data_IF_059230582900
#
_entry.id   IF_059230582900
#
_cell.length_a   1.000
_cell.length_b   1.000
_cell.length_c   1.000
_cell.angle_alpha   90.00
_cell.angle_beta   90.00
_cell.angle_gamma   90.00
#
_symmetry.space_group_name_H-M   'P 1'
#
loop_
_entity.id
_entity.type
_entity.pdbx_description
1 polymer ?
#
# COMPACT_ATOMS: atom_id res chain seq x y z
N UNK A 1 2.51 -22.48 -4.10
CA UNK A 1 2.88 -21.37 -4.87
C UNK A 1 1.59 -20.70 -6.19
N UNK A 2 1.39 -20.24 -6.16
CA UNK A 2 -0.08 -19.42 -7.47
C UNK A 2 1.34 -19.12 -8.63
N UNK A 3 0.69 -19.11 -9.77
CA UNK A 3 1.51 -19.10 -11.20
C UNK A 3 1.61 -18.11 -11.38
N UNK A 4 2.49 -17.80 -12.47
CA UNK A 4 4.07 -17.46 -12.51
C UNK A 4 3.71 -15.54 -12.57
N UNK A 5 2.94 -15.00 -12.36
CA UNK A 5 1.71 -13.76 -12.03
C UNK A 5 0.59 -13.70 -11.36
N UNK A 6 0.37 -13.10 -10.36
CA UNK A 6 -0.93 -12.80 -9.84
C UNK A 6 -1.64 -12.16 -10.92
N UNK A 7 -1.19 -10.91 -11.05
CA UNK A 7 -2.25 -10.41 -11.63
C UNK A 7 -1.33 -9.68 -13.16
N UNK A 8 -1.56 -9.47 -14.72
CA UNK A 8 -1.10 -9.72 -15.96
C UNK A 8 -1.87 -8.94 -16.54
N UNK A 9 -1.58 -7.43 -16.71
CA UNK A 9 -2.04 -6.71 -17.42
C UNK A 9 -1.13 -6.03 -18.87
N UNK A 10 -2.02 -6.44 -19.79
CA UNK A 10 -0.84 -6.75 -21.00
C UNK A 10 -1.43 -5.59 -22.14
N UNK A 11 -0.82 -5.47 -23.08
CA UNK A 11 -1.25 -4.26 -24.30
C UNK A 11 -1.87 -3.04 -23.79
N UNK A 12 -2.65 -2.87 -25.08
CA UNK A 12 -4.35 -1.76 -24.48
C UNK A 12 -5.37 -1.97 -23.50
N UNK A 13 -4.61 -2.74 -22.61
CA UNK A 13 -5.38 -2.53 -21.31
C UNK A 13 -5.29 -1.56 -20.00
N UNK A 14 -6.26 -0.35 -20.46
CA UNK A 14 -6.05 0.83 -19.62
C UNK A 14 -7.21 1.31 -19.10
N UNK A 15 -7.31 1.64 -18.28
CA UNK A 15 -8.45 2.46 -17.06
C UNK A 15 -8.74 1.39 -16.53
N UNK A 16 -8.06 0.34 -16.07
CA UNK A 16 -8.69 -0.80 -15.38
C UNK A 16 -8.49 -0.53 -13.63
N UNK A 17 -8.99 -0.61 -12.86
CA UNK A 17 -8.99 -0.50 -11.49
C UNK A 17 -8.99 -1.89 -10.57
N UNK A 18 -7.99 -1.69 -10.32
CA UNK A 18 -7.85 -3.44 -9.32
C UNK A 18 -7.76 -2.39 -8.13
N UNK A 19 -8.81 -2.98 -7.09
CA UNK A 19 -8.35 -2.79 -5.69
C UNK A 19 -9.14 -3.87 -4.92
N UNK A 20 -8.80 -3.46 -3.02
CA UNK A 20 -9.27 -4.79 -2.29
C UNK A 20 -8.96 -6.28 -2.52
N UNK A 21 -7.63 -6.42 -3.04
CA UNK A 21 -7.29 -7.64 -3.28
C UNK A 21 -5.77 -8.07 -2.56
N UNK A 22 -5.78 -9.61 -1.98
CA UNK A 22 -4.65 -10.42 -1.65
C UNK A 22 -4.29 -10.62 -2.87
N UNK A 23 -2.62 -10.09 -2.90
CA UNK A 23 -1.60 -10.54 -4.14
C UNK A 23 -0.30 -11.34 -3.31
N UNK A 24 -0.30 -12.35 -3.30
CA UNK A 24 1.00 -13.13 -2.38
C UNK A 24 1.37 -14.14 -2.90
N UNK A 25 2.27 -14.64 -2.75
CA UNK A 25 3.36 -16.30 -3.04
C UNK A 25 2.90 -16.38 -4.83
N UNK A 26 3.25 -15.76 -5.33
CA UNK A 26 3.11 -15.52 -6.61
C UNK A 26 4.80 -15.24 -7.21
N UNK A 27 5.32 -16.83 -8.03
CA UNK A 27 6.60 -16.52 -8.42
C UNK A 27 7.69 -16.35 -9.31
N UNK A 28 6.90 -15.58 -10.07
CA UNK A 28 7.98 -14.28 -10.96
C UNK A 28 7.54 -13.09 -10.74
N UNK A 29 6.14 -12.81 -9.69
CA UNK A 29 6.06 -11.31 -9.64
C UNK A 29 4.21 -11.19 -9.04
N UNK A 30 4.10 -10.17 -7.84
CA UNK A 30 2.70 -10.13 -7.64
C UNK A 30 1.61 -9.71 -8.92
N UNK A 31 1.91 -8.30 -9.47
CA UNK A 31 1.94 -7.79 -10.83
C UNK A 31 2.80 -7.48 -11.86
N UNK A 32 1.94 -7.26 -13.02
CA UNK A 32 3.40 -7.29 -14.37
C UNK A 32 2.28 -6.23 -15.11
N UNK A 33 2.88 -5.38 -15.82
CA UNK A 33 2.59 -4.52 -16.27
C UNK A 33 3.42 -4.36 -17.63
N UNK A 34 2.89 -5.60 -18.76
CA UNK A 34 3.71 -6.06 -20.06
C UNK A 34 3.15 -5.35 -20.94
N UNK A 35 4.23 -4.27 -21.56
CA UNK A 35 4.12 -3.73 -22.90
C UNK A 35 3.73 -5.03 -24.38
N UNK A 36 3.04 -4.30 -25.52
CA UNK A 36 3.31 -4.82 -26.63
C UNK A 36 3.41 -4.00 -28.15
N UNK A 37 4.84 -3.28 -27.88
CA UNK A 37 5.11 -2.49 -29.30
C UNK A 37 4.57 -0.81 -28.72
N UNK A 38 3.80 -0.86 -30.01
CA UNK A 38 3.03 0.55 -28.98
C UNK A 38 1.52 0.77 -28.20
N UNK A 39 1.45 -0.76 -27.79
CA UNK A 39 0.63 -1.13 -27.19
C UNK A 39 1.10 -1.15 -25.79
N UNK A 40 0.59 0.04 -24.55
CA UNK A 40 0.40 0.09 -23.38
C UNK A 40 -0.19 0.06 -22.70
N UNK A 41 0.27 -1.04 -21.00
CA UNK A 41 -0.70 -0.57 -19.73
C UNK A 41 -0.87 0.41 -19.32
N UNK A 42 -2.14 1.64 -19.90
CA UNK A 42 -1.49 2.73 -18.99
C UNK A 42 -2.80 3.09 -18.32
N UNK A 43 -2.62 4.05 -17.42
CA UNK A 43 -3.78 4.67 -16.56
C UNK A 43 -4.67 3.95 -15.79
N UNK A 44 -4.10 2.69 -15.31
CA UNK A 44 -4.38 1.64 -14.79
C UNK A 44 -4.53 1.97 -12.97
N UNK A 45 -5.63 2.07 -12.43
CA UNK A 45 -6.00 2.03 -10.88
C UNK A 45 -5.61 1.38 -9.53
N UNK A 46 -4.49 0.79 -9.27
CA UNK A 46 -4.47 -0.34 -8.40
C UNK A 46 -4.40 0.38 -6.96
N UNK A 47 -5.05 0.36 -5.52
CA UNK A 47 -5.42 0.69 -4.43
C UNK A 47 -5.75 -0.32 -3.72
N UNK A 48 -5.56 -0.10 -2.08
CA UNK A 48 -6.15 -0.98 -0.91
C UNK A 48 -5.67 -2.23 -1.60
N UNK A 49 -4.84 -3.02 -1.98
CA UNK A 49 -4.56 -4.37 -2.31
C UNK A 49 -3.53 -4.74 -1.45
N UNK A 50 -2.88 -5.91 -1.06
CA UNK A 50 -1.63 -6.31 -0.09
C UNK A 50 -1.02 -7.06 -1.35
N UNK A 51 0.45 -6.18 -1.40
CA UNK A 51 1.17 -7.20 -2.44
C UNK A 51 2.69 -7.86 -1.08
N UNK A 52 2.36 -9.58 -1.17
CA UNK A 52 3.00 -10.02 -0.24
C UNK A 52 3.90 -11.10 -1.21
N UNK A 53 5.19 -11.04 -1.97
CA UNK A 53 6.00 -11.60 -3.10
C UNK A 53 7.69 -11.38 -2.89
N UNK A 54 8.55 -12.09 -3.84
CA UNK A 54 9.37 -11.74 -3.53
C UNK A 54 9.78 -10.31 -4.78
N UNK A 55 9.24 -10.61 -5.66
CA UNK A 55 8.42 -9.52 -6.21
C UNK A 55 7.12 -8.87 -6.22
N UNK A 56 7.28 -7.74 -6.42
CA UNK A 56 5.59 -7.32 -5.88
C UNK A 56 5.23 -6.71 -7.22
N UNK A 57 5.70 -6.17 -7.96
CA UNK A 57 5.40 -5.66 -9.58
C UNK A 57 6.37 -5.36 -10.47
N UNK A 58 6.21 -6.10 -11.44
CA UNK A 58 7.22 -5.82 -12.64
C UNK A 58 6.24 -4.99 -13.15
N UNK A 59 7.39 -4.00 -13.91
CA UNK A 59 7.09 -2.78 -15.34
C UNK A 59 7.88 -2.98 -16.07
N UNK A 60 7.64 -3.16 -17.61
CA UNK A 60 7.93 -3.03 -18.69
C UNK A 60 8.35 -1.37 -18.91
N UNK A 61 9.81 -1.27 -19.62
CA UNK A 61 10.41 0.30 -19.44
C UNK A 61 9.64 1.05 -20.08
N UNK A 62 9.11 1.22 -21.21
CA UNK A 62 8.50 1.85 -22.03
C UNK A 62 7.20 2.04 -22.74
N UNK A 63 6.15 1.80 -21.42
CA UNK A 63 4.96 2.18 -20.80
C UNK A 63 4.79 3.59 -21.09
N UNK A 64 4.24 4.67 -22.12
CA UNK A 64 4.09 6.07 -22.27
C UNK A 64 3.82 6.78 -21.37
N UNK A 65 2.24 5.92 -20.80
CA UNK A 65 1.05 6.19 -19.49
C UNK A 65 1.84 5.97 -18.42
N UNK A 66 1.19 6.79 -17.34
CA UNK A 66 1.32 6.30 -15.95
C UNK A 66 0.25 4.94 -15.32
N UNK A 67 0.84 4.86 -14.63
CA UNK A 67 0.13 3.91 -13.67
C UNK A 67 0.10 4.25 -12.53
N UNK A 68 -1.26 4.37 -11.85
CA UNK A 68 -1.55 4.82 -10.30
C UNK A 68 -1.74 3.24 -9.57
N UNK A 69 -0.51 3.85 -8.28
CA UNK A 69 -0.87 2.84 -7.56
C UNK A 69 -1.28 3.47 -6.18
N UNK A 70 -2.12 3.94 -6.44
CA UNK A 70 -2.81 4.80 -5.28
C UNK A 70 -4.26 5.42 -6.06
N UNK A 71 -5.44 6.42 -4.74
CA UNK A 71 -6.55 6.87 -4.99
C UNK A 71 -6.02 7.73 -4.05
N UNK A 72 -7.14 8.69 -4.20
CA UNK A 72 -7.26 9.95 -3.33
C UNK A 72 -7.52 9.50 -2.08
N UNK A 73 -7.01 9.74 -0.69
CA UNK A 73 -7.33 9.47 0.57
C UNK A 73 -8.73 9.60 0.87
N UNK A 74 -9.16 8.27 1.20
CA UNK A 74 -10.84 8.45 1.57
C UNK A 74 -11.27 7.40 2.62
N UNK A 75 -12.53 7.45 3.41
CA UNK A 75 -12.75 6.67 4.18
C UNK A 75 -12.99 5.26 3.80
N UNK A 76 -12.26 4.23 4.45
CA UNK A 76 -12.04 2.34 3.65
C UNK A 76 -11.86 1.74 4.98
N UNK A 77 -12.01 0.41 4.87
CA UNK A 77 -11.72 -0.50 5.16
C UNK A 77 -10.12 -0.97 4.68
N UNK A 78 -9.38 -0.79 5.12
CA UNK A 78 -7.79 -1.22 4.77
C UNK A 78 -7.82 -2.61 4.89
N UNK A 79 -6.93 -3.29 3.36
CA UNK A 79 -6.73 -4.57 3.46
C UNK A 79 -5.76 -5.45 4.62
N UNK A 80 -5.13 -4.74 5.30
CA UNK A 80 -4.00 -5.39 6.33
C UNK A 80 -4.13 -5.25 7.20
N UNK A 81 -3.18 -3.57 7.24
CA UNK A 81 -2.98 -3.10 8.43
C UNK A 81 -4.28 -1.99 9.34
N UNK A 82 -3.91 -1.46 10.61
CA UNK A 82 -5.59 -0.79 11.08
C UNK A 82 -5.04 0.44 10.41
N UNK A 83 -6.25 1.57 10.63
CA UNK A 83 -6.36 2.46 10.01
C UNK A 83 -8.17 2.39 9.68
N UNK A 84 -8.46 3.78 9.07
CA UNK A 84 -10.21 4.47 8.93
C UNK A 84 -9.71 4.90 7.55
N UNK A 85 -8.81 5.08 6.82
CA UNK A 85 -8.55 5.58 5.61
C UNK A 85 -7.74 4.82 4.72
N UNK A 86 -7.99 4.81 3.48
CA UNK A 86 -7.22 3.96 2.31
C UNK A 86 -6.78 5.17 1.24
N UNK A 87 -6.09 4.77 0.66
CA UNK A 87 -4.83 5.35 -0.07
C UNK A 87 -4.28 5.16 -1.06
N UNK A 88 -3.67 4.05 -0.74
CA UNK A 88 -2.53 3.18 -1.37
C UNK A 88 -2.76 2.04 -0.91
N UNK A 89 -1.46 1.20 -1.73
CA UNK A 89 -1.35 0.22 -1.21
C UNK A 89 -0.63 -0.57 0.35
N UNK A 90 -0.62 -1.89 0.59
CA UNK A 90 0.17 -2.37 1.88
C UNK A 90 1.45 -3.54 1.09
N UNK A 91 2.69 -2.43 1.09
CA UNK A 91 3.71 -3.70 0.37
C UNK A 91 4.60 -3.99 1.28
N UNK A 92 4.65 -5.52 1.68
CA UNK A 92 5.09 -6.56 2.20
C UNK A 92 5.96 -7.55 1.68
N UNK A 93 6.62 -8.36 1.60
CA UNK A 93 7.18 -9.73 1.62
C UNK A 93 7.22 -10.90 2.53
N UNK A 94 7.60 -12.38 1.92
CA UNK A 94 7.77 -13.25 2.68
C UNK A 94 8.20 -13.14 3.78
N UNK A 95 9.29 -11.87 4.04
CA UNK A 95 10.16 -12.04 5.55
C UNK A 95 9.38 -10.65 5.83
N UNK A 96 8.57 -10.29 5.47
CA UNK A 96 7.79 -9.07 6.43
C UNK A 96 8.63 -7.97 6.95
N UNK A 97 9.52 -7.60 5.98
CA UNK A 97 10.14 -6.29 6.17
C UNK A 97 10.03 -5.76 4.45
N UNK A 98 9.13 -5.44 4.22
CA UNK A 98 8.96 -4.60 3.15
C UNK A 98 8.51 -3.29 3.26
N UNK A 99 8.18 -2.62 2.69
CA UNK A 99 7.76 -0.78 2.21
C UNK A 99 7.40 -0.72 3.51
N UNK A 100 6.48 -0.92 3.37
CA UNK A 100 4.91 -0.42 4.27
C UNK A 100 5.46 -1.09 5.18
N UNK A 101 5.98 -2.50 6.36
CA UNK A 101 6.59 -2.69 7.32
C UNK A 101 7.88 -1.70 7.72
N UNK A 102 8.30 -1.13 7.26
CA UNK A 102 9.64 0.04 7.61
C UNK A 102 9.61 1.14 7.49
N UNK A 103 8.56 1.35 6.71
CA UNK A 103 8.47 2.85 6.33
C UNK A 103 8.47 3.75 7.75
N UNK A 104 8.68 5.42 7.03
CA UNK A 104 8.08 6.06 8.48
C UNK A 104 7.19 6.55 8.23
N UNK A 105 6.11 6.70 9.74
CA UNK A 105 4.55 7.28 9.58
C UNK A 105 4.82 7.82 10.46
N UNK A 106 5.31 9.30 10.92
CA UNK A 106 5.73 9.77 12.00
C UNK A 106 4.71 10.75 12.32
N UNK A 107 3.17 10.52 11.93
CA UNK A 107 2.37 11.32 12.55
C UNK A 107 1.22 10.49 12.81
N UNK A 108 1.90 9.09 12.49
CA UNK A 108 0.76 7.43 13.26
C UNK A 108 -0.92 7.69 12.32
N UNK A 109 -0.51 8.63 11.42
CA UNK A 109 -1.89 8.54 10.50
C UNK A 109 -2.18 6.69 8.95
N UNK A 110 -1.36 6.21 9.57
CA UNK A 110 -0.94 4.65 9.15
C UNK A 110 -0.87 5.06 7.96
N UNK A 111 -0.27 6.26 7.09
CA UNK A 111 0.31 6.24 5.36
C UNK A 111 1.70 6.35 5.92
N UNK A 112 2.72 5.76 5.15
CA UNK A 112 4.14 5.82 4.71
C UNK A 112 4.30 7.53 4.28
N UNK A 113 5.11 8.51 5.34
CA UNK A 113 5.53 10.05 4.51
C UNK A 113 6.07 10.28 4.01
N UNK A 114 6.64 8.87 3.13
CA UNK A 114 7.28 9.31 1.31
C UNK A 114 6.19 8.23 0.69
N UNK A 115 6.60 8.91 -0.98
CA UNK A 115 5.89 7.67 -1.66
C UNK A 115 6.38 6.60 -2.12
N UNK A 116 5.86 5.58 -2.60
CA UNK A 116 7.26 4.26 -3.26
C UNK A 116 7.03 4.40 -4.69
N UNK A 117 7.93 5.13 -5.09
CA UNK A 117 8.60 4.88 -6.62
C UNK A 117 8.86 3.63 -6.81
N UNK A 118 7.47 2.77 -8.26
CA UNK A 118 7.52 2.03 -8.55
C UNK A 118 8.10 1.75 -10.60
N UNK A 119 8.32 2.98 -10.67
CA UNK A 119 8.56 3.05 -12.38
C UNK A 119 9.78 2.84 -12.35
N UNK A 120 9.69 2.49 -13.87
CA UNK A 120 10.96 1.01 -14.69
C UNK A 120 11.11 1.91 -16.06
N UNK A 121 12.92 2.68 -16.12
CA UNK A 121 13.15 3.45 -17.44
C UNK A 121 12.08 4.73 -17.73
N UNK A 122 11.19 5.02 -18.60
CA UNK A 122 9.97 5.76 -19.26
C UNK A 122 8.70 5.67 -18.55
N UNK A 123 8.66 4.52 -17.86
CA UNK A 123 7.64 4.03 -17.51
C UNK A 123 7.68 4.72 -16.06
N UNK A 124 6.31 5.62 -16.00
CA UNK A 124 6.05 6.45 -14.73
C UNK A 124 4.86 5.78 -13.44
N UNK A 125 5.28 5.08 -12.40
CA UNK A 125 4.12 4.24 -11.47
C UNK A 125 4.77 4.81 -10.10
N UNK A 126 3.71 5.01 -9.32
CA UNK A 126 3.93 5.51 -7.73
C UNK A 126 2.88 5.53 -7.06
N UNK A 127 3.17 5.08 -5.98
CA UNK A 127 2.32 4.77 -4.88
C UNK A 127 2.19 6.24 -3.83
N UNK A 128 1.67 7.17 -4.23
CA UNK A 128 1.13 8.36 -3.25
C UNK A 128 1.14 8.51 -2.10
N UNK A 129 0.38 7.43 -1.28
CA UNK A 129 -0.09 7.09 -0.33
C UNK A 129 -0.09 5.91 0.58
N UNK A 130 0.94 4.86 0.46
CA UNK A 130 1.76 3.71 0.66
C UNK A 130 1.22 3.49 2.28
N UNK A 131 0.38 2.21 2.45
CA UNK A 131 -0.18 2.24 3.68
C UNK A 131 0.89 1.85 4.55
N UNK A 132 0.94 2.06 6.16
CA UNK A 132 1.70 1.51 6.68
C UNK A 132 0.63 1.19 8.14
N UNK A 133 2.07 0.10 8.95
CA UNK A 133 1.40 -0.26 10.24
C UNK A 133 1.35 0.16 11.71
N UNK A 134 2.42 1.31 11.68
CA UNK A 134 2.30 1.98 12.53
C UNK A 134 1.14 2.89 12.83
N UNK A 135 0.14 2.82 12.02
CA UNK A 135 -1.22 3.49 12.64
C UNK A 135 -1.38 3.43 14.36
N UNK A 136 -2.25 4.56 15.10
CA UNK A 136 -2.04 4.32 16.38
C UNK A 136 -3.14 5.92 16.63
N UNK A 137 -4.59 5.21 17.08
CA UNK A 137 -5.48 5.96 17.63
C UNK A 137 -4.97 6.59 18.67
N UNK A 138 -4.26 7.86 18.38
CA UNK A 138 -3.93 8.86 19.91
C UNK A 138 -5.68 9.27 20.63
N UNK A 139 -5.23 8.17 21.63
CA UNK A 139 -6.46 8.94 22.24
C UNK A 139 -6.00 10.01 23.31
N UNK A 140 -6.57 11.20 22.41
CA UNK A 140 -6.24 12.57 23.47
C UNK A 140 -7.25 12.42 24.70
N UNK A 141 -6.55 11.55 25.66
CA UNK A 141 -7.13 11.36 27.24
C UNK A 141 -7.05 12.68 27.51
N UNK A 142 -7.17 13.93 27.26
CA UNK A 142 -7.78 14.92 28.01
C UNK A 142 -8.16 14.56 29.09
N UNK A 143 -7.45 14.24 30.23
CA UNK A 143 -7.62 14.05 31.61
C UNK A 143 -8.28 15.37 32.05
N UNK A 144 -9.39 15.89 32.44
CA UNK A 144 -9.70 16.60 32.62
C UNK A 144 -9.40 17.69 33.91
N UNK A 145 -9.24 18.16 33.61
CA UNK A 145 -8.44 19.84 34.76
C UNK A 145 -8.67 19.44 36.10
N UNK A 146 -8.28 18.67 37.01
CA UNK A 146 -8.47 18.76 38.49
C UNK A 146 -8.48 17.24 39.24
N UNK A 147 -8.62 16.03 38.48
CA UNK A 147 -8.65 14.80 39.15
C UNK A 147 -7.53 15.25 40.63
N UNK A 148 -7.10 15.02 41.82
CA UNK A 148 -6.30 14.60 42.54
C UNK A 148 -5.73 12.97 42.49
N UNK A 149 -4.50 13.09 42.52
CA UNK A 149 -3.66 11.69 42.97
C UNK A 149 -4.79 10.50 43.34
N UNK A 150 -5.31 9.91 42.96
CA UNK A 150 -5.89 8.71 43.40
C UNK A 150 -4.82 8.21 44.75
N UNK A 151 -5.03 8.31 45.85
CA UNK A 151 -4.09 7.93 47.20
C UNK A 151 -4.49 6.22 47.30
N UNK A 152 -3.61 5.24 46.88
CA UNK A 152 -3.50 4.25 46.99
C UNK A 152 -3.82 4.29 48.88
N UNK A 153 -5.47 3.72 48.78
CA UNK A 153 -5.80 3.31 50.12
C UNK A 153 -4.82 1.87 50.15
N UNK A 154 -4.42 1.64 51.39
CA UNK A 154 -4.13 0.59 52.17
C UNK A 154 -5.15 0.32 53.25
N UNK A 155 -5.50 -0.40 53.19
CA UNK A 155 -6.38 -0.91 54.35
C UNK A 155 -7.12 -2.69 54.08
N UNK A 156 -6.73 -4.07 54.64
CA UNK A 156 -5.87 -3.98 55.93
C UNK A 156 -5.13 -5.44 55.59
#
# INVERSE_FOLDING_TARGET
SNGLYGIYIYGDSDNNTIANSTIANNTAGGLYLDESGSNDPEYNKIYNCLFNNSVNVKIDSNIAGENYFNTTKQLGTRIYSAGGYIGGNYWTNPTGNGYSDTCVDSNKDGFCDEPLNLSNGTSVAYDYLPLSDEYTTTTTTTLPPGLPPQESGSDA
#
